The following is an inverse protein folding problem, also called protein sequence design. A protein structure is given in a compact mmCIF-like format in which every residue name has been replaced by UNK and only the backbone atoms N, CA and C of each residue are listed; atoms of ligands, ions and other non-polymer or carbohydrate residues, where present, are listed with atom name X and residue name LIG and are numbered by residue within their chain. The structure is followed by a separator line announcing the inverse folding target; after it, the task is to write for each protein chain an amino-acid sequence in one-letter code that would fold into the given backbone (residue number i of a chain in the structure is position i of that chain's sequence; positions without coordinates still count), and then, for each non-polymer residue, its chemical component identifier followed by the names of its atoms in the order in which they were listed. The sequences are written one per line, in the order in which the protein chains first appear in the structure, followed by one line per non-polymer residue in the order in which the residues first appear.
data_IF_027738228405
#
_entry.id   IF_027738228405
#
_cell.length_a   1.000
_cell.length_b   1.000
_cell.length_c   1.000
_cell.angle_alpha   90.00
_cell.angle_beta   90.00
_cell.angle_gamma   90.00
#
_symmetry.space_group_name_H-M   'P 1'
#
loop_
_entity.id
_entity.type
_entity.pdbx_description
1 polymer ?
#
# COMPACT_ATOMS: atom_id res chain seq x y z
N UNK A 1 -14.88 17.70 13.50
CA UNK A 1 -14.89 16.16 12.79
C UNK A 1 -13.84 16.48 11.92
N UNK A 2 -12.66 15.82 12.23
CA UNK A 2 -11.48 16.07 10.85
C UNK A 2 -11.64 15.01 9.67
N UNK A 3 -11.99 15.56 8.92
CA UNK A 3 -11.78 14.21 7.12
C UNK A 3 -10.65 14.29 7.06
N UNK A 4 -10.92 13.43 5.49
CA UNK A 4 -9.62 13.53 5.00
C UNK A 4 -8.73 14.31 4.67
N UNK A 5 -7.16 15.02 4.80
CA UNK A 5 -6.74 15.74 4.01
C UNK A 5 -6.26 15.32 3.09
N UNK A 6 -6.36 16.60 1.93
CA UNK A 6 -6.11 16.03 0.42
C UNK A 6 -5.24 17.21 0.19
N UNK A 7 -3.64 16.55 -0.26
CA UNK A 7 -2.69 17.34 -1.28
C UNK A 7 -2.30 16.78 -2.08
N UNK A 8 -1.88 17.71 -3.56
CA UNK A 8 -1.50 17.51 -4.44
C UNK A 8 0.24 17.15 -4.02
N UNK A 9 0.36 16.52 -4.57
CA UNK A 9 2.16 16.21 -4.81
C UNK A 9 2.31 16.89 -6.16
N UNK A 10 3.65 17.56 -5.06
CA UNK A 10 4.63 18.39 -6.04
C UNK A 10 5.47 17.93 -6.69
N UNK A 11 5.03 18.40 -7.98
CA UNK A 11 6.33 17.30 -9.47
C UNK A 11 6.09 15.92 -9.64
N UNK A 12 4.99 15.68 -9.45
CA UNK A 12 4.51 14.16 -8.76
C UNK A 12 3.07 13.88 -9.69
N UNK A 13 2.40 12.15 -10.45
CA UNK A 13 1.79 11.86 -11.06
C UNK A 13 0.76 11.80 -9.54
N UNK A 14 -0.17 12.34 -9.25
CA UNK A 14 -1.08 11.86 -8.39
C UNK A 14 -1.37 12.65 -7.11
N UNK A 15 -2.26 12.43 -6.35
CA UNK A 15 -3.21 12.61 -5.21
C UNK A 15 -1.94 12.00 -3.92
N UNK A 16 -2.25 12.89 -3.23
CA UNK A 16 -1.84 12.30 -1.39
C UNK A 16 -3.28 12.50 -0.77
N UNK A 17 -3.76 11.64 0.14
CA UNK A 17 -4.86 11.78 1.16
C UNK A 17 -4.19 11.75 2.68
N UNK A 18 -3.91 11.90 3.93
CA UNK A 18 -4.03 11.69 5.18
C UNK A 18 -5.38 11.17 5.98
N UNK A 19 -5.42 10.16 6.26
CA UNK A 19 -6.39 9.15 6.94
C UNK A 19 -6.27 9.78 8.68
N UNK A 20 -6.74 10.68 9.24
CA UNK A 20 -6.58 10.73 10.63
C UNK A 20 -6.81 9.90 11.56
N UNK A 21 -6.13 9.98 12.63
CA UNK A 21 -6.32 8.78 13.61
C UNK A 21 -8.01 8.84 14.21
N UNK A 22 -8.62 10.01 14.19
CA UNK A 22 -9.81 10.13 14.91
C UNK A 22 -11.10 8.96 13.43
N UNK A 23 -10.23 8.74 12.80
CA UNK A 23 -11.23 8.19 11.73
C UNK A 23 -10.96 6.69 11.28
N UNK A 24 -12.21 5.77 11.56
CA UNK A 24 -12.33 4.30 11.49
C UNK A 24 -11.81 3.87 10.04
N UNK A 25 -11.31 2.71 9.83
CA UNK A 25 -10.80 2.25 8.32
C UNK A 25 -12.12 1.89 7.66
N UNK A 26 -13.37 1.86 8.28
CA UNK A 26 -14.79 1.40 7.47
C UNK A 26 -15.14 2.98 7.00
N UNK A 27 -15.05 3.61 7.86
CA UNK A 27 -15.50 5.70 7.76
C UNK A 27 -14.20 5.77 5.94
N UNK A 28 -12.98 5.56 6.71
CA UNK A 28 -11.90 5.84 5.60
C UNK A 28 -12.25 5.24 4.32
N UNK A 29 -12.62 3.93 4.05
CA UNK A 29 -12.72 3.46 2.73
C UNK A 29 -14.06 3.77 2.00
N UNK A 30 -15.53 4.08 3.01
CA UNK A 30 -16.66 5.09 2.51
C UNK A 30 -15.92 5.96 1.75
N UNK A 31 -15.90 6.73 2.30
CA UNK A 31 -14.87 8.24 1.90
C UNK A 31 -14.12 7.97 0.13
N UNK A 32 -12.83 6.83 0.69
CA UNK A 32 -12.08 6.38 -0.27
C UNK A 32 -12.40 5.81 -2.19
N UNK A 33 -13.65 5.13 -1.16
CA UNK A 33 -14.59 4.20 -2.64
C UNK A 33 -14.58 4.31 -3.92
N UNK A 34 -15.47 5.98 -3.81
CA UNK A 34 -15.26 6.95 -4.84
C UNK A 34 -14.41 7.13 -6.03
N UNK A 35 -12.93 7.41 -5.00
CA UNK A 35 -12.39 8.41 -5.66
C UNK A 35 -11.43 6.77 -6.77
N UNK A 36 -11.49 5.90 -5.94
CA UNK A 36 -10.72 4.57 -6.55
C UNK A 36 -11.93 4.51 -8.00
N UNK A 37 -13.28 4.05 -7.70
CA UNK A 37 -14.08 3.83 -8.70
C UNK A 37 -14.17 4.81 -9.90
N UNK A 38 -13.73 6.17 -9.38
CA UNK A 38 -13.36 6.96 -10.49
C UNK A 38 -11.84 6.63 -11.41
N UNK A 39 -11.00 6.33 -10.65
CA UNK A 39 -9.43 6.09 -11.24
C UNK A 39 -9.58 4.92 -12.41
N UNK A 40 -10.81 4.04 -11.39
CA UNK A 40 -10.45 2.67 -12.57
C UNK A 40 -11.55 2.92 -13.75
N UNK A 41 -12.83 3.93 -13.46
CA UNK A 41 -13.28 4.17 -14.93
C UNK A 41 -12.80 5.17 -15.86
N UNK A 42 -11.87 6.05 -15.11
CA UNK A 42 -11.25 7.17 -16.04
C UNK A 42 -9.97 6.07 -17.17
N UNK A 43 -9.55 5.27 -16.15
CA UNK A 43 -8.47 4.35 -17.04
C UNK A 43 -9.39 3.38 -18.36
N UNK A 44 -10.41 2.99 -18.24
CA UNK A 44 -11.26 2.21 -18.88
C UNK A 44 -11.47 3.16 -20.21
N UNK A 45 -12.29 4.52 -19.84
CA UNK A 45 -13.03 5.22 -20.78
C UNK A 45 -11.39 5.74 -22.32
N UNK A 46 -10.12 6.01 -21.19
CA UNK A 46 -8.74 6.72 -21.68
C UNK A 46 -8.39 4.88 -23.04
N UNK A 47 -8.85 4.31 -23.08
CA UNK A 47 -8.90 2.82 -23.47
C UNK A 47 -9.38 2.64 -24.85
N UNK A 48 -10.16 3.69 -24.98
CA UNK A 48 -10.87 3.21 -26.39
C UNK A 48 -10.00 4.31 -27.68
N UNK A 49 -8.85 5.00 -27.43
CA UNK A 49 -8.58 5.64 -28.82
C UNK A 49 -7.14 4.76 -28.90
N UNK A 50 -7.08 4.50 -30.01
CA UNK A 50 -5.94 3.71 -31.25
C UNK A 50 -5.39 2.53 -30.45
N UNK A 51 -5.56 1.63 -31.55
CA UNK A 51 -5.13 0.12 -30.95
C UNK A 51 -3.74 0.09 -31.29
N UNK A 52 -2.92 -0.42 -30.36
CA UNK A 52 -1.43 -0.61 -29.89
C UNK A 52 -0.78 -0.75 -28.95
N UNK A 53 -1.28 -0.05 -27.79
CA UNK A 53 -0.62 0.22 -26.47
C UNK A 53 -1.25 -0.03 -25.60
N UNK A 54 -1.17 -0.97 -24.85
CA UNK A 54 -1.51 -1.97 -23.70
C UNK A 54 -1.64 -0.69 -22.54
N UNK A 55 -2.50 0.26 -22.47
CA UNK A 55 -2.85 1.20 -21.12
C UNK A 55 -2.44 0.80 -20.22
N UNK A 56 -1.17 1.38 -19.00
CA UNK A 56 -1.68 1.10 -17.34
C UNK A 56 -3.21 0.86 -16.62
N UNK A 57 -3.01 0.20 -15.77
CA UNK A 57 -4.15 0.16 -15.08
C UNK A 57 -3.53 0.98 -13.78
N UNK A 58 -4.59 1.57 -12.63
CA UNK A 58 -4.25 2.38 -12.14
C UNK A 58 -3.96 1.67 -10.74
N UNK A 59 -2.95 2.48 -9.76
CA UNK A 59 -2.27 2.00 -8.86
C UNK A 59 -2.53 2.89 -7.36
N UNK A 60 -2.84 2.37 -6.12
CA UNK A 60 -3.10 3.05 -5.10
C UNK A 60 -2.45 2.69 -4.24
N UNK A 61 -1.96 3.24 -3.53
CA UNK A 61 -0.97 3.15 -2.38
C UNK A 61 -1.28 3.40 -1.14
N UNK A 62 -1.02 2.62 -0.05
CA UNK A 62 -1.45 2.94 1.59
C UNK A 62 -0.46 2.52 2.05
N UNK A 63 0.22 4.09 2.98
CA UNK A 63 1.32 3.26 3.82
C UNK A 63 1.01 4.48 5.22
N UNK A 64 1.98 3.85 6.36
CA UNK A 64 2.10 4.55 7.34
C UNK A 64 2.84 3.52 8.36
N UNK A 65 3.28 4.06 9.60
CA UNK A 65 3.98 3.05 10.24
C UNK A 65 3.32 2.04 10.82
N UNK A 66 3.96 0.85 10.81
CA UNK A 66 3.61 -0.56 11.20
C UNK A 66 2.72 -0.17 12.64
N UNK A 67 1.81 -0.76 12.37
CA UNK A 67 0.69 -1.24 12.88
C UNK A 67 -0.66 0.02 13.59
N UNK A 68 -0.63 0.52 12.30
CA UNK A 68 -1.47 1.80 12.04
C UNK A 68 -2.80 1.94 11.21
N UNK A 69 -2.94 0.55 10.71
CA UNK A 69 -4.16 0.30 10.17
C UNK A 69 -4.10 0.18 8.91
N UNK A 70 -3.10 0.20 8.31
CA UNK A 70 -3.02 -0.17 6.92
C UNK A 70 -4.05 -1.48 6.33
N UNK A 71 -3.47 -2.63 6.69
CA UNK A 71 -4.26 -3.71 6.46
C UNK A 71 -5.76 -3.82 6.38
N UNK A 72 -5.94 -3.06 7.44
CA UNK A 72 -7.82 -3.25 8.02
C UNK A 72 -8.28 -2.18 7.02
N UNK A 73 -7.61 -1.46 6.54
CA UNK A 73 -8.26 -0.17 5.29
C UNK A 73 -8.30 -0.54 3.90
N UNK A 74 -7.11 -1.37 4.00
CA UNK A 74 -7.26 -2.19 2.69
C UNK A 74 -8.12 -3.07 2.06
N UNK A 75 -8.44 -4.09 3.40
CA UNK A 75 -9.86 -4.61 3.17
C UNK A 75 -10.77 -4.22 3.42
N UNK A 76 -11.19 -3.49 4.34
CA UNK A 76 -12.26 -2.11 3.66
C UNK A 76 -12.65 -1.88 2.33
N UNK A 77 -11.79 -1.64 1.95
CA UNK A 77 -11.78 -0.93 0.50
C UNK A 77 -12.11 -1.98 -0.32
N UNK A 78 -11.47 -3.18 -0.03
CA UNK A 78 -11.44 -4.10 -0.97
C UNK A 78 -12.62 -5.13 -1.28
N UNK A 79 -13.38 -4.93 -0.10
CA UNK A 79 -14.73 -4.98 -0.29
C UNK A 79 -15.93 -3.66 -0.73
N UNK A 80 -15.50 -2.87 -1.19
CA UNK A 80 -16.30 -1.54 -1.74
C UNK A 80 -16.29 -1.99 -3.24
N UNK A 81 -14.90 -1.70 -3.43
CA UNK A 81 -14.04 -1.60 -5.08
C UNK A 81 -13.79 -3.01 -5.53
N UNK A 82 -14.71 -4.03 -6.28
CA UNK A 82 -14.35 -5.18 -6.31
C UNK A 82 -13.58 -6.01 -7.43
N UNK A 83 -13.07 -4.90 -8.32
CA UNK A 83 -12.38 -4.79 -9.31
C UNK A 83 -10.61 -4.67 -8.93
N UNK A 84 -10.65 -4.43 -8.03
CA UNK A 84 -8.92 -3.67 -7.25
C UNK A 84 -8.39 -5.11 -7.25
N UNK A 85 -7.30 -5.51 -7.09
CA UNK A 85 -6.64 -6.61 -6.23
C UNK A 85 -5.53 -5.97 -5.26
N UNK A 86 -5.49 -6.40 -3.99
CA UNK A 86 -4.61 -5.98 -2.96
C UNK A 86 -3.07 -6.73 -2.94
N UNK A 87 -2.47 -6.03 -2.85
CA UNK A 87 -0.56 -6.71 -2.81
C UNK A 87 -0.24 -6.03 -1.45
N UNK A 88 0.26 -6.89 -0.33
CA UNK A 88 0.78 -6.65 0.93
C UNK A 88 2.49 -6.58 0.71
N UNK A 89 2.77 -5.91 1.55
CA UNK A 89 3.90 -5.82 1.51
C UNK A 89 4.81 -6.82 2.21
N UNK A 90 4.17 -7.21 3.15
CA UNK A 90 4.36 -8.30 4.24
C UNK A 90 4.46 -9.54 3.57
N UNK A 91 4.47 -9.76 1.98
CA UNK A 91 4.67 -10.85 1.41
C UNK A 91 5.94 -11.12 0.78
N UNK A 92 6.37 -10.15 0.57
CA UNK A 92 8.41 -9.87 -0.03
C UNK A 92 9.17 -9.28 0.47
N UNK A 93 8.59 -8.49 2.29
CA UNK A 93 9.83 -8.09 2.89
C UNK A 93 10.85 -9.41 2.94
N UNK A 94 12.39 -8.96 2.47
CA UNK A 94 13.23 -10.02 2.70
C UNK A 94 13.99 -9.95 4.36
N UNK A 95 12.97 -10.51 5.13
CA UNK A 95 13.37 -10.55 6.48
C UNK A 95 13.05 -9.33 7.27
N UNK A 96 13.18 -9.33 8.80
CA UNK A 96 12.94 -7.89 9.24
C UNK A 96 14.16 -7.28 9.47
N UNK A 97 15.05 -6.92 8.25
CA UNK A 97 15.62 -5.44 7.44
C UNK A 97 15.39 -5.10 6.28
N UNK A 98 14.38 -5.70 5.61
CA UNK A 98 13.68 -5.74 4.21
C UNK A 98 12.50 -4.91 4.23
N UNK A 99 12.80 -3.59 4.72
CA UNK A 99 11.53 -2.79 4.23
C UNK A 99 12.04 -2.02 2.89
N UNK A 100 13.17 -1.28 2.92
CA UNK A 100 13.86 -0.92 1.73
C UNK A 100 13.65 -1.65 0.21
N UNK A 101 14.15 -2.68 0.96
CA UNK A 101 14.16 -3.83 -0.91
C UNK A 101 12.57 -4.13 -0.79
N UNK A 102 11.67 -4.17 0.14
CA UNK A 102 10.30 -4.33 -0.19
C UNK A 102 10.09 -3.03 -0.84
N UNK A 103 9.91 -2.11 -0.45
CA UNK A 103 9.59 -0.62 -1.35
C UNK A 103 10.33 -0.49 -2.46
N UNK A 104 11.34 -1.02 -2.77
CA UNK A 104 11.66 -1.29 -4.10
C UNK A 104 11.20 -2.07 -5.22
N UNK A 105 10.62 -3.58 -4.48
CA UNK A 105 9.74 -4.06 -5.42
C UNK A 105 8.48 -3.52 -5.22
N UNK A 106 7.49 -2.66 -4.69
CA UNK A 106 6.65 -2.03 -4.38
C UNK A 106 6.57 -1.27 -5.97
N UNK A 107 7.65 -0.18 -5.76
CA UNK A 107 8.33 0.69 -7.25
C UNK A 107 8.06 -0.29 -7.97
N UNK A 108 8.57 -0.85 -8.36
CA UNK A 108 8.97 -1.67 -10.01
C UNK A 108 7.54 -2.18 -10.19
N UNK A 109 6.70 -2.84 -9.52
CA UNK A 109 5.59 -3.56 -9.60
C UNK A 109 4.46 -2.28 -9.79
N UNK A 110 4.57 -1.57 -9.39
CA UNK A 110 3.54 0.01 -9.06
C UNK A 110 3.98 0.51 -10.88
N UNK A 111 5.03 0.99 -11.33
CA UNK A 111 5.63 1.10 -12.71
C UNK A 111 5.42 0.26 -13.40
N UNK A 112 5.12 -1.58 -13.67
CA UNK A 112 5.28 -1.97 -14.49
C UNK A 112 3.28 -1.80 -14.71
N UNK A 113 2.88 -2.09 -13.42
CA UNK A 113 1.04 -2.27 -13.85
C UNK A 113 0.63 -0.78 -15.17
N UNK A 114 1.34 0.34 -13.82
CA UNK A 114 1.36 1.72 -14.31
C UNK A 114 1.47 2.03 -16.35
N UNK A 115 2.87 1.17 -16.46
CA UNK A 115 3.21 0.94 -17.41
C UNK A 115 2.38 0.04 -18.60
N UNK A 116 1.68 -0.98 -18.09
CA UNK A 116 0.66 -1.50 -19.11
C UNK A 116 1.02 -3.21 -18.97
N UNK A 117 1.81 -3.39 -18.18
CA UNK A 117 2.98 -4.99 -18.01
C UNK A 117 2.19 -5.34 -16.91
N UNK A 118 2.05 -6.58 -16.66
CA UNK A 118 1.81 -7.71 -15.83
C UNK A 118 3.22 -7.48 -14.86
N UNK A 119 3.37 -7.67 -13.87
CA UNK A 119 4.49 -8.05 -12.91
C UNK A 119 5.04 -9.23 -12.28
N UNK A 120 5.35 -9.38 -11.41
CA UNK A 120 5.45 -10.45 -10.17
C UNK A 120 6.63 -9.85 -9.40
N UNK A 121 6.17 -11.23 -7.95
CA UNK A 121 7.38 -10.82 -6.90
C UNK A 121 7.89 -12.22 -6.22
N UNK A 122 8.86 -12.41 -5.38
CA UNK A 122 9.34 -13.50 -4.80
C UNK A 122 8.51 -13.33 -3.56
N UNK A 123 7.89 -14.47 -3.16
CA UNK A 123 7.31 -14.23 -2.04
C UNK A 123 8.45 -14.61 -0.83
N UNK A 124 7.92 -14.16 0.48
CA UNK A 124 8.79 -14.45 1.51
C UNK A 124 8.59 -15.35 2.44
N UNK A 125 9.16 -16.29 2.89
CA UNK A 125 8.93 -17.23 4.22
C UNK A 125 9.29 -17.25 5.04
N UNK A 126 8.25 -16.29 5.36
CA UNK A 126 8.46 -15.73 7.46
C UNK A 126 9.03 -17.49 8.28
N UNK A 127 8.39 -18.30 8.32
CA UNK A 127 8.75 -19.33 8.72
C UNK A 127 10.29 -19.82 8.99
N UNK A 128 10.47 -20.25 7.16
CA UNK A 128 11.91 -20.44 7.46
C UNK A 128 13.06 -19.46 6.74
N UNK A 129 12.41 -17.91 6.84
CA UNK A 129 13.62 -17.26 6.73
C UNK A 129 13.96 -17.26 5.06
N UNK A 130 13.27 -17.51 3.97
CA UNK A 130 13.85 -17.41 3.10
C UNK A 130 12.84 -17.36 1.75
N UNK A 131 13.48 -16.66 0.66
CA UNK A 131 12.30 -16.01 -0.94
C UNK A 131 11.85 -17.61 -1.11
N UNK A 132 10.86 -17.39 -0.92
CA UNK A 132 9.98 -18.77 -1.79
C UNK A 132 9.32 -18.60 -2.82
N UNK A 133 8.30 -18.75 -3.49
CA UNK A 133 7.65 -19.15 -4.71
C UNK A 133 7.58 -17.55 -5.33
N UNK A 134 7.78 -17.41 -6.70
CA UNK A 134 7.72 -16.38 -7.87
C UNK A 134 5.91 -16.22 -7.61
N UNK A 135 5.43 -15.31 -7.38
CA UNK A 135 3.69 -14.80 -7.46
C UNK A 135 3.48 -13.81 -8.47
N UNK A 136 2.96 -14.16 -9.40
CA UNK A 136 2.48 -13.47 -10.96
C UNK A 136 1.62 -12.24 -10.33
N UNK A 137 1.51 -11.05 -10.87
CA UNK A 137 0.52 -9.56 -10.55
C UNK A 137 0.29 -9.57 -11.77
N UNK A 138 -1.37 -9.91 -12.02
CA UNK A 138 -1.76 -9.79 -13.29
C UNK A 138 -2.10 -8.14 -13.57
N UNK A 139 -2.03 -7.64 -14.45
CA UNK A 139 -2.45 -6.72 -15.22
C UNK A 139 -4.17 -5.87 -14.73
N UNK A 140 -4.28 -5.37 -13.75
CA UNK A 140 -5.76 -4.97 -12.47
C UNK A 140 -5.23 -4.08 -12.10
N UNK A 141 -6.52 -2.83 -11.51
CA UNK A 141 -6.53 -2.09 -10.62
C UNK A 141 -5.55 -2.31 -9.21
N UNK A 142 -5.07 -1.85 -9.01
CA UNK A 142 -3.90 -1.92 -7.72
C UNK A 142 -3.61 -1.38 -7.05
N UNK A 143 -4.16 -2.12 -5.08
CA UNK A 143 -4.02 -1.39 -4.17
C UNK A 143 -2.60 -2.14 -3.80
N UNK A 144 -1.69 -1.42 -3.00
CA UNK A 144 -0.32 -1.52 -2.87
C UNK A 144 0.25 -1.08 -0.88
N UNK A 145 -0.56 -2.30 -0.02
CA UNK A 145 -0.38 -1.47 0.92
C UNK A 145 1.32 -2.22 1.91
N UNK A 146 1.18 -1.15 2.77
CA UNK A 146 2.31 -1.62 4.13
C UNK A 146 3.44 -0.40 4.09
N UNK A 147 4.53 -0.89 4.85
CA UNK A 147 5.42 0.09 4.91
C UNK A 147 6.61 0.20 3.53
N UNK A 148 6.64 1.75 3.37
CA UNK A 148 7.36 2.10 1.94
C UNK A 148 6.57 2.13 1.09
N UNK A 149 4.97 1.79 1.32
CA UNK A 149 4.19 2.03 -0.47
C UNK A 149 4.05 3.09 -0.73
N UNK A 150 4.14 4.35 -0.01
CA UNK A 150 4.19 5.53 -0.23
C UNK A 150 5.51 5.86 -1.34
N UNK A 151 6.30 5.30 -1.41
CA UNK A 151 7.26 5.55 -2.24
C UNK A 151 7.38 4.95 -3.94
N UNK A 152 6.20 4.36 -3.78
CA UNK A 152 5.95 4.33 -5.25
C UNK A 152 4.97 5.06 -5.87
N UNK A 153 5.17 5.41 -7.38
CA UNK A 153 4.55 6.07 -8.07
C UNK A 153 2.88 5.56 -8.12
N UNK A 154 1.97 6.38 -7.84
CA UNK A 154 0.84 6.07 -7.71
C UNK A 154 -0.48 6.65 -8.14
N UNK A 155 -1.56 6.73 -8.43
CA UNK A 155 -2.96 7.67 -8.40
C UNK A 155 -2.78 8.16 -7.69
N UNK A 156 -3.10 7.10 -6.65
CA UNK A 156 -3.72 8.09 -5.30
C UNK A 156 -2.74 7.37 -4.10
N UNK A 157 -2.19 8.61 -3.43
CA UNK A 157 -1.48 7.64 -2.05
C UNK A 157 -2.05 8.18 -0.75
N UNK A 158 -2.33 6.82 0.09
CA UNK A 158 -2.83 7.40 1.15
C UNK A 158 -1.83 7.35 2.27
N UNK A 159 -2.08 7.73 3.01
CA UNK A 159 -1.03 8.30 4.35
C UNK A 159 -1.81 7.44 5.32
N UNK A 160 -1.46 6.87 6.51
CA UNK A 160 -2.36 6.79 7.91
C UNK A 160 -1.65 7.72 8.64
N UNK A 161 -1.83 8.80 9.86
CA UNK A 161 -1.89 9.37 10.70
C UNK A 161 -1.11 8.39 11.65
N UNK A 162 -0.40 8.44 12.45
CA UNK A 162 0.43 7.48 13.66
C UNK A 162 -0.35 7.83 14.76
N UNK A 163 -0.70 6.82 14.92
CA UNK A 163 -1.73 6.63 16.53
C UNK A 163 -0.83 7.29 17.62
N UNK A 164 0.63 6.76 17.27
CA UNK A 164 1.36 6.74 18.62
C UNK A 164 1.92 5.67 18.65
N UNK A 165 3.52 5.59 19.27
CA UNK A 165 4.20 4.43 19.33
C UNK A 165 3.68 3.27 20.47
N UNK A 166 2.84 3.82 21.60
CA UNK A 166 2.67 3.08 22.49
C UNK A 166 1.07 2.31 21.86
N UNK A 167 0.12 3.09 21.28
CA UNK A 167 -0.67 1.90 20.45
C UNK A 167 -0.45 1.49 19.42
N UNK A 168 0.56 1.76 18.91
CA UNK A 168 1.03 0.54 17.62
C UNK A 168 2.03 -0.45 18.69
N UNK A 169 2.53 -0.23 19.32
CA UNK A 169 3.29 -1.42 20.11
C UNK A 169 2.12 -2.27 20.72
N UNK A 170 0.85 -1.47 21.42
CA UNK A 170 0.00 -2.71 22.28
C UNK A 170 -0.82 -3.40 21.19
N UNK A 171 -0.95 -3.06 20.21
CA UNK A 171 -1.79 -3.47 18.72
C UNK A 171 -1.27 -4.75 18.29
N UNK A 172 0.36 -4.89 18.20
CA UNK A 172 1.05 -5.59 17.48
C UNK A 172 1.27 -6.56 18.98
N UNK A 173 1.70 -6.05 20.20
CA UNK A 173 1.88 -7.23 21.59
C UNK A 173 -0.18 -8.17 20.92
N UNK A 174 -0.80 -7.46 21.11
CA UNK A 174 -1.89 -8.53 21.14
C UNK A 174 -2.33 -9.10 19.85
N UNK A 175 -2.00 -8.78 18.75
CA UNK A 175 -2.20 -9.60 17.57
C UNK A 175 -0.76 -11.20 17.27
N UNK A 176 0.50 -10.76 17.43
CA UNK A 176 1.22 -11.53 16.84
C UNK A 176 2.37 -12.19 18.39
N UNK A 177 2.12 -11.06 19.66
CA UNK A 177 2.65 -11.61 20.67
C UNK A 177 4.38 -11.70 20.83
N UNK A 178 4.69 -12.99 21.45
CA UNK A 178 6.01 -12.88 21.31
C UNK A 178 6.52 -13.50 20.32
N UNK A 179 6.04 -13.58 18.78
CA UNK A 179 7.03 -13.97 17.62
C UNK A 179 7.44 -12.28 17.00
N UNK A 180 6.41 -11.25 17.19
CA UNK A 180 7.17 -9.72 16.87
C UNK A 180 7.93 -8.91 17.85
N UNK A 181 7.12 -9.31 19.04
CA UNK A 181 7.85 -8.92 20.47
C UNK A 181 9.91 -8.31 20.33
N UNK A 182 10.27 -9.36 19.54
CA UNK A 182 12.13 -9.08 19.69
C UNK A 182 12.60 -8.62 18.54
N UNK A 183 11.79 -8.28 16.94
CA UNK A 183 11.72 -7.51 16.01
C UNK A 183 10.83 -6.16 16.43
N UNK A 184 10.30 -6.30 17.00
CA UNK A 184 9.86 -4.69 17.27
C UNK A 184 10.71 -2.82 16.78
N UNK A 185 11.75 -3.07 17.74
CA UNK A 185 12.50 -1.93 17.82
C UNK A 185 13.40 -2.25 16.48
N UNK A 186 13.88 -3.31 15.63
CA UNK A 186 14.68 -3.44 14.51
C UNK A 186 13.32 -2.87 13.36
N UNK A 187 12.45 -2.95 13.16
CA UNK A 187 11.52 -2.98 12.37
C UNK A 187 11.20 -0.92 12.35
N UNK A 188 10.75 -0.64 14.01
CA UNK A 188 10.57 0.50 13.92
C UNK A 188 11.55 1.11 13.58
N UNK A 189 12.69 1.38 14.24
CA UNK A 189 14.34 1.80 13.57
C UNK A 189 14.10 2.30 12.12
N UNK A 190 13.93 1.37 11.05
CA UNK A 190 13.80 1.12 9.57
C UNK A 190 12.34 2.32 9.48
N UNK A 191 11.50 2.21 10.46
CA UNK A 191 10.01 2.62 9.63
C UNK A 191 9.92 4.00 9.90
N UNK A 192 10.87 4.39 11.10
CA UNK A 192 10.70 6.12 11.61
C UNK A 192 12.47 6.80 10.63
N UNK A 193 12.78 6.24 9.86
CA UNK A 193 14.08 6.38 9.42
C UNK A 193 13.41 7.03 8.00
N UNK A 194 12.07 6.32 7.75
CA UNK A 194 11.73 6.92 5.95
C UNK A 194 11.22 8.50 6.12
N UNK A 195 11.88 9.06 4.93
CA UNK A 195 11.44 10.50 4.88
C UNK A 195 9.74 10.37 4.55
N UNK A 196 8.89 10.87 4.36
CA UNK A 196 7.38 11.53 3.89
C UNK A 196 7.38 12.82 3.79
N UNK A 197 8.52 13.33 3.17
CA UNK A 197 8.51 14.39 2.63
C UNK A 197 7.71 14.63 1.15
#
# INVERSE_FOLDING_TARGET
MSGLTWEDVSGGVGLRVTVPVTMGPDEAARELAPRLSALAGERATASSGEAGTRRGVPVVTIDGYSWSGKSTLAAALARLVNVWQVLHLDDWYPGWDGLEAGAQIARRIASDLRGGRASSYEAWDWENGTTGATISVPLAPTIIEGCGAIEAEADLSVWIADPGEDERRSRALARDGQTYAPHWRRWADQDLGRSID
#
